data_IF_475043952915
#
_entry.id   IF_475043952915
#
_cell.length_a   1.000
_cell.length_b   1.000
_cell.length_c   1.000
_cell.angle_alpha   90.00
_cell.angle_beta   90.00
_cell.angle_gamma   90.00
#
_symmetry.space_group_name_H-M   'P 1'
#
loop_
_entity.id
_entity.type
_entity.pdbx_description
1 polymer ?
#
# COMPACT_ATOMS: atom_id res chain seq x y z
N UNK A 1 5.85 20.55 -5.40
CA UNK A 1 7.25 19.63 -5.62
C UNK A 1 6.54 18.79 -5.41
N UNK A 2 6.55 17.32 -6.07
CA UNK A 2 6.16 16.06 -6.31
C UNK A 2 7.93 15.88 -5.62
N UNK A 3 8.04 15.55 -4.27
CA UNK A 3 9.24 14.78 -3.70
C UNK A 3 9.42 13.41 -4.90
N UNK A 4 10.87 13.24 -4.98
CA UNK A 4 11.14 11.78 -5.09
C UNK A 4 10.76 10.56 -3.87
N UNK A 5 9.52 10.33 -3.20
CA UNK A 5 9.45 9.65 -2.34
C UNK A 5 9.68 8.21 -2.54
N UNK A 6 10.79 7.20 -1.49
CA UNK A 6 10.78 6.11 -1.18
C UNK A 6 10.20 5.40 0.09
N UNK A 7 9.22 4.18 -0.21
CA UNK A 7 8.79 3.78 1.28
C UNK A 7 9.99 2.48 1.04
N UNK A 8 9.84 2.11 2.61
CA UNK A 8 10.88 0.65 2.82
C UNK A 8 10.17 0.38 4.02
N UNK A 9 10.17 -0.76 4.27
CA UNK A 9 10.22 -1.69 4.96
C UNK A 9 11.35 -2.39 5.85
N UNK A 10 11.54 -2.27 7.08
CA UNK A 10 13.44 -2.89 7.21
C UNK A 10 12.89 -3.44 8.48
N UNK A 11 14.07 -4.09 8.87
CA UNK A 11 14.39 -4.83 10.49
C UNK A 11 15.19 -3.87 11.02
N UNK A 12 15.24 -3.28 12.05
CA UNK A 12 16.05 -2.50 12.67
C UNK A 12 17.52 -3.48 13.60
N UNK A 13 16.62 -4.50 13.60
CA UNK A 13 17.86 -5.87 14.54
C UNK A 13 18.43 -6.53 13.54
N UNK A 14 18.06 -6.30 12.38
CA UNK A 14 18.80 -7.60 11.09
C UNK A 14 19.44 -6.30 10.44
N UNK A 15 20.76 -6.85 10.24
CA UNK A 15 21.51 -6.50 9.21
C UNK A 15 22.38 -7.13 8.33
N UNK A 16 22.75 -6.57 7.12
CA UNK A 16 23.20 -7.32 6.10
C UNK A 16 24.90 -7.28 6.35
N UNK A 17 26.04 -7.71 5.67
CA UNK A 17 27.39 -7.52 5.88
C UNK A 17 27.71 -6.31 5.91
N UNK A 18 27.23 -5.53 5.03
CA UNK A 18 27.78 -4.08 4.78
C UNK A 18 27.26 -3.09 6.01
N UNK A 19 26.76 -3.66 7.24
CA UNK A 19 26.01 -2.86 8.16
C UNK A 19 24.76 -2.26 7.77
N UNK A 20 23.87 -2.32 7.06
CA UNK A 20 22.53 -1.56 6.81
C UNK A 20 21.62 -2.52 7.01
N UNK A 21 20.73 -2.40 8.16
CA UNK A 21 19.51 -2.93 8.05
C UNK A 21 18.89 -3.51 6.71
N UNK A 22 18.42 -4.82 6.80
CA UNK A 22 17.77 -5.01 6.08
C UNK A 22 16.29 -4.83 5.51
N UNK A 23 16.15 -4.89 4.31
CA UNK A 23 14.70 -3.82 3.82
C UNK A 23 13.96 -4.56 3.14
N UNK A 24 12.66 -4.27 2.70
CA UNK A 24 11.73 -4.08 1.25
C UNK A 24 11.60 -2.83 0.84
N UNK A 25 11.92 -2.28 -0.27
CA UNK A 25 11.17 -1.25 -0.64
C UNK A 25 9.95 -1.42 -1.52
N UNK A 26 8.85 -0.71 -1.44
CA UNK A 26 7.92 -0.51 -2.44
C UNK A 26 8.07 0.40 -3.53
N UNK A 27 7.43 -0.31 -4.90
CA UNK A 27 8.08 0.25 -5.80
C UNK A 27 6.59 0.57 -6.43
N UNK A 28 5.96 1.95 -6.43
CA UNK A 28 4.86 1.93 -6.85
C UNK A 28 4.67 1.87 -8.44
N UNK A 29 3.34 1.25 -9.02
CA UNK A 29 2.85 1.84 -10.34
C UNK A 29 2.14 2.85 -10.45
N UNK A 30 1.97 2.55 -11.55
CA UNK A 30 0.88 3.61 -12.21
C UNK A 30 -0.17 3.47 -10.98
N UNK A 31 -0.61 4.70 -10.62
CA UNK A 31 -1.61 4.90 -9.32
C UNK A 31 -2.56 5.98 -9.33
N UNK A 32 -3.73 6.32 -8.80
CA UNK A 32 -4.42 7.45 -9.00
C UNK A 32 -4.95 7.95 -7.77
N UNK A 33 -4.99 9.28 -7.46
CA UNK A 33 -5.80 10.35 -6.83
C UNK A 33 -7.48 10.42 -6.66
N UNK A 34 -7.89 9.77 -5.71
CA UNK A 34 -9.38 10.67 -5.91
C UNK A 34 -10.35 11.46 -5.68
N UNK A 35 -10.41 11.57 -6.95
CA UNK A 35 -11.39 12.72 -7.15
C UNK A 35 -12.87 13.03 -6.98
N UNK A 36 -12.95 12.24 -6.40
CA UNK A 36 -14.08 12.35 -5.09
C UNK A 36 -14.04 13.39 -3.96
N UNK A 37 -14.76 14.43 -3.94
CA UNK A 37 -14.92 15.42 -2.23
C UNK A 37 -14.64 14.73 -1.38
N UNK A 38 -14.00 15.29 -0.37
CA UNK A 38 -13.68 14.25 0.43
C UNK A 38 -14.88 14.30 1.76
N UNK A 39 -15.62 14.85 1.52
CA UNK A 39 -16.89 14.89 2.38
C UNK A 39 -17.91 13.88 1.85
N UNK A 40 -18.18 13.52 0.60
CA UNK A 40 -19.19 12.84 0.04
C UNK A 40 -18.67 11.07 0.97
N UNK A 41 -19.94 10.95 0.65
CA UNK A 41 -20.71 9.78 2.07
C UNK A 41 -19.64 8.39 1.29
N UNK A 42 -19.33 8.45 0.13
CA UNK A 42 -18.51 7.33 -0.86
C UNK A 42 -17.31 7.47 -0.49
N UNK A 43 -16.61 8.69 0.02
CA UNK A 43 -15.26 9.03 0.04
C UNK A 43 -15.42 8.78 1.85
N UNK A 44 -16.01 9.08 2.74
CA UNK A 44 -16.17 8.73 4.24
C UNK A 44 -16.23 7.30 4.33
N UNK A 45 -17.05 6.25 3.45
CA UNK A 45 -17.22 5.03 3.94
C UNK A 45 -15.87 4.22 2.78
N UNK A 46 -15.37 4.99 1.74
CA UNK A 46 -13.88 4.27 1.43
C UNK A 46 -12.51 4.63 2.30
N UNK A 47 -12.74 5.25 3.52
CA UNK A 47 -11.86 6.02 3.51
C UNK A 47 -10.60 5.68 4.04
N UNK A 48 -10.43 4.24 3.51
CA UNK A 48 -8.84 3.31 2.61
C UNK A 48 -7.80 4.47 1.49
N UNK A 49 -8.49 5.34 0.82
CA UNK A 49 -8.60 5.66 -0.35
C UNK A 49 -7.82 7.08 -0.17
N UNK A 50 -7.93 7.98 0.75
CA UNK A 50 -7.74 9.22 1.31
C UNK A 50 -5.58 9.01 1.30
N UNK A 51 -5.26 7.71 1.33
CA UNK A 51 -3.62 7.51 1.21
C UNK A 51 -3.47 7.08 0.61
N UNK A 52 -2.63 6.97 -0.20
CA UNK A 52 -1.71 5.38 -1.11
C UNK A 52 -1.32 4.42 0.04
N UNK A 53 -1.09 4.84 0.77
CA UNK A 53 0.00 3.93 2.01
C UNK A 53 -0.64 4.15 3.09
N UNK A 54 -0.56 2.99 3.87
CA UNK A 54 -1.44 3.01 5.64
C UNK A 54 0.00 2.57 5.85
N UNK A 55 0.18 2.74 7.63
CA UNK A 55 0.70 1.65 8.27
C UNK A 55 0.35 1.42 9.86
N UNK A 56 -0.09 0.19 10.31
CA UNK A 56 -0.56 -0.09 11.27
C UNK A 56 0.40 -0.80 12.24
N UNK A 57 0.48 -1.07 13.14
CA UNK A 57 0.43 -2.26 14.18
C UNK A 57 -0.28 -3.62 14.03
N UNK A 58 0.22 -4.25 13.85
CA UNK A 58 -0.27 -5.75 13.82
C UNK A 58 -1.81 -6.05 14.51
N UNK A 59 -2.52 -6.03 14.17
CA UNK A 59 -3.97 -6.13 15.42
C UNK A 59 -4.53 -7.72 14.37
N UNK A 60 -5.28 -9.09 15.24
CA UNK A 60 -5.58 -10.21 14.26
C UNK A 60 -6.87 -9.36 14.13
N UNK A 61 -7.94 -8.92 14.78
CA UNK A 61 -8.95 -8.18 14.40
C UNK A 61 -9.40 -7.05 13.03
N UNK A 62 -7.96 -6.42 12.65
CA UNK A 62 -7.73 -5.02 11.85
C UNK A 62 -7.90 -6.10 10.24
N UNK A 63 -8.54 -6.59 10.13
CA UNK A 63 -8.58 -7.27 8.75
C UNK A 63 -9.08 -6.89 7.24
N UNK A 64 -9.80 -5.68 7.62
CA UNK A 64 -10.34 -4.81 6.42
C UNK A 64 -10.18 -3.28 6.22
N UNK A 65 -9.73 -3.08 5.21
CA UNK A 65 -9.69 -1.73 5.13
C UNK A 65 -10.84 -0.75 5.22
N UNK A 66 -12.10 -1.34 5.13
CA UNK A 66 -13.57 -0.13 4.97
C UNK A 66 -14.51 -0.65 5.72
N UNK A 67 -13.86 -1.72 6.77
CA UNK A 67 -14.45 -2.14 7.76
C UNK A 67 -15.17 -3.97 7.70
N UNK A 68 -15.64 -4.03 8.61
CA UNK A 68 -16.54 -5.25 8.59
C UNK A 68 -17.62 -5.60 7.64
N UNK A 69 -18.16 -4.54 7.43
CA UNK A 69 -19.75 -4.42 7.22
C UNK A 69 -19.79 -2.82 6.26
N UNK A 70 -19.15 -3.13 5.06
CA UNK A 70 -18.97 -2.23 4.09
C UNK A 70 -20.64 -1.78 3.31
N UNK A 71 -21.36 -2.90 3.34
CA UNK A 71 -22.78 -2.11 2.94
C UNK A 71 -23.80 -1.14 3.64
N UNK A 72 -23.73 -0.22 3.00
CA UNK A 72 -24.70 0.50 3.81
C UNK A 72 -23.93 1.49 4.71
N UNK A 73 -22.85 1.10 5.45
CA UNK A 73 -22.24 1.86 6.34
C UNK A 73 -22.18 3.17 6.26
N UNK A 74 -21.62 4.15 7.38
CA UNK A 74 -22.40 4.93 7.00
C UNK A 74 -20.50 5.98 7.15
N UNK A 75 -19.78 4.94 7.13
CA UNK A 75 -18.02 5.08 6.99
C UNK A 75 -17.60 5.72 8.35
N UNK A 76 -16.10 5.73 8.36
CA UNK A 76 -15.46 5.99 9.19
C UNK A 76 -14.81 4.75 10.30
N UNK A 77 -15.10 3.47 9.71
CA UNK A 77 -14.66 1.86 10.19
C UNK A 77 -13.25 1.76 9.13
N UNK A 78 -11.83 1.15 9.21
CA UNK A 78 -11.63 0.44 8.68
C UNK A 78 -9.90 1.18 9.13
N UNK A 79 -9.53 1.78 7.67
CA UNK A 79 -8.21 2.21 8.08
C UNK A 79 -7.75 3.71 9.05
N UNK A 80 -9.00 4.57 8.40
CA UNK A 80 -9.11 5.66 9.40
C UNK A 80 -9.49 5.29 10.66
N UNK A 81 -9.88 4.37 11.27
CA UNK A 81 -10.35 3.95 12.33
C UNK A 81 -9.04 3.63 12.73
N UNK A 82 -8.43 2.36 12.48
CA UNK A 82 -7.22 1.64 13.11
C UNK A 82 -5.90 2.55 13.41
N UNK A 83 -5.94 3.88 12.44
CA UNK A 83 -4.54 4.78 12.42
C UNK A 83 -5.19 5.88 13.95
N UNK A 84 -6.50 5.98 14.23
CA UNK A 84 -7.21 7.25 14.90
C UNK A 84 -6.30 7.40 16.28
N UNK A 85 -6.00 6.40 16.78
CA UNK A 85 -5.17 6.35 18.41
C UNK A 85 -3.80 6.35 18.12
N UNK A 86 -3.48 6.41 17.12
CA UNK A 86 -1.67 6.83 16.92
C UNK A 86 -1.01 5.92 17.22
N UNK A 87 -1.12 5.03 17.16
CA UNK A 87 -0.08 3.84 17.82
C UNK A 87 1.41 3.85 17.13
N UNK A 88 2.17 3.68 18.49
CA UNK A 88 3.77 3.48 17.95
C UNK A 88 3.79 2.16 16.92
N UNK A 89 4.34 2.45 15.95
CA UNK A 89 4.42 1.54 14.92
C UNK A 89 6.07 1.24 14.97
N UNK A 90 6.93 1.55 15.57
CA UNK A 90 8.46 2.16 15.48
C UNK A 90 9.01 0.58 16.20
N UNK A 91 9.68 -0.02 15.47
CA UNK A 91 10.43 -1.93 16.28
C UNK A 91 9.20 -2.81 16.30
N UNK A 92 8.08 -2.35 16.01
CA UNK A 92 6.73 -3.57 16.15
C UNK A 92 6.32 -4.61 15.28
N UNK A 93 5.75 -5.35 15.25
CA UNK A 93 5.13 -6.51 14.00
C UNK A 93 3.62 -5.29 13.76
N UNK A 94 3.80 -5.10 12.22
CA UNK A 94 3.87 -3.91 11.68
C UNK A 94 3.24 -4.41 9.91
N UNK A 95 1.54 -3.71 9.79
CA UNK A 95 1.03 -4.23 9.06
C UNK A 95 0.86 -2.70 7.65
N UNK A 96 1.39 -3.28 6.55
CA UNK A 96 1.37 -2.20 5.07
C UNK A 96 0.45 -2.55 3.91
N UNK A 97 -0.69 -1.12 4.40
CA UNK A 97 -1.75 -1.57 3.45
C UNK A 97 -0.98 -0.36 2.07
N UNK A 98 -1.36 -0.96 0.97
CA UNK A 98 -1.53 -0.52 -0.04
C UNK A 98 -2.21 0.26 -1.06
N UNK A 99 -2.76 1.22 -1.36
CA UNK A 99 -4.00 1.60 -1.89
C UNK A 99 -3.52 1.90 -3.39
N UNK A 100 -4.08 1.08 -4.21
CA UNK A 100 -3.86 1.30 -6.17
C UNK A 100 -5.23 1.74 -6.64
N UNK A 101 -5.53 2.41 -7.39
CA UNK A 101 -6.27 3.25 -8.20
C UNK A 101 -6.24 3.74 -9.46
N UNK A 102 -6.93 3.32 -10.58
CA UNK A 102 -6.79 3.45 -11.75
C UNK A 102 -8.32 4.47 -12.03
N UNK A 103 -8.02 6.02 -12.65
CA UNK A 103 -8.87 6.06 -13.16
C UNK A 103 -9.63 5.76 -14.76
N UNK A 104 -10.38 5.35 -15.01
CA UNK A 104 -10.87 4.83 -15.79
C UNK A 104 -11.03 5.94 -17.08
N UNK A 105 -10.79 5.95 -18.05
CA UNK A 105 -11.91 7.25 -19.14
C UNK A 105 -11.97 6.05 -20.06
N UNK A 106 -13.43 5.79 -20.57
CA UNK A 106 -13.38 4.92 -21.38
C UNK A 106 -12.75 5.28 -22.87
N UNK A 107 -12.52 3.80 -23.62
CA UNK A 107 -12.42 4.35 -25.20
C UNK A 107 -13.45 3.37 -25.99
N UNK A 108 -13.66 4.11 -27.39
CA UNK A 108 -14.34 2.95 -28.29
C UNK A 108 -13.89 1.80 -28.69
N UNK A 109 -12.21 1.63 -28.40
CA UNK A 109 -11.83 0.34 -28.48
C UNK A 109 -12.23 -1.10 -27.45
N UNK A 110 -12.68 -0.28 -26.22
CA UNK A 110 -13.34 -0.79 -25.16
C UNK A 110 -14.63 -1.38 -24.88
N UNK A 111 -15.68 -1.38 -26.08
CA UNK A 111 -16.27 -1.95 -26.36
C UNK A 111 -16.45 -3.15 -27.31
N UNK A 112 -17.62 -3.85 -27.55
CA UNK A 112 -18.21 -4.59 -26.50
C UNK A 112 -17.67 -5.46 -24.95
N UNK A 113 -16.35 -5.37 -25.15
CA UNK A 113 -15.70 -5.91 -24.32
C UNK A 113 -13.92 -5.66 -24.21
N UNK A 114 -13.87 -4.97 -22.95
CA UNK A 114 -12.75 -4.37 -22.72
C UNK A 114 -11.33 -5.44 -22.94
N UNK A 115 -10.59 -4.62 -23.66
CA UNK A 115 -9.40 -5.64 -23.56
C UNK A 115 -8.37 -5.52 -22.00
N UNK A 116 -7.74 -6.09 -21.65
CA UNK A 116 -6.87 -6.43 -20.40
C UNK A 116 -6.39 -5.46 -20.16
N UNK A 117 -6.14 -4.20 -19.01
CA UNK A 117 -4.88 -3.32 -18.53
C UNK A 117 -4.52 -3.93 -17.44
N UNK A 118 -3.31 -3.74 -17.28
CA UNK A 118 -2.13 -3.92 -16.19
C UNK A 118 -2.19 -3.20 -14.93
N UNK A 119 -2.19 -3.50 -14.06
CA UNK A 119 -1.71 -2.60 -13.12
C UNK A 119 -1.37 -3.17 -12.09
N UNK A 120 -0.32 -2.55 -11.03
CA UNK A 120 0.67 -3.58 -10.11
C UNK A 120 1.35 -2.62 -9.51
N UNK A 121 2.13 -3.32 -8.42
CA UNK A 121 3.64 -2.84 -7.56
C UNK A 121 4.60 -4.32 -7.66
N UNK A 122 5.63 -3.54 -7.02
CA UNK A 122 6.46 -4.15 -6.82
C UNK A 122 7.19 -4.48 -5.06
N UNK A 123 7.44 -5.31 -4.57
CA UNK A 123 8.37 -5.09 -3.94
C UNK A 123 9.61 -5.59 -4.01
N UNK A 124 10.44 -4.90 -3.68
CA UNK A 124 12.16 -5.30 -4.14
C UNK A 124 12.93 -5.06 -2.69
N UNK A 125 13.99 -5.73 -2.90
CA UNK A 125 14.88 -6.31 -1.77
C UNK A 125 15.49 -4.80 -1.29
N UNK A 126 15.92 -4.39 -0.35
CA UNK A 126 16.79 -2.75 -0.23
C UNK A 126 17.71 -3.53 0.91
N UNK A 127 18.98 -3.77 -0.18
CA UNK A 127 19.95 -4.25 1.20
C UNK A 127 19.65 -5.58 2.14
N UNK A 128 18.43 -6.05 1.55
CA UNK A 128 17.96 -7.34 2.23
C UNK A 128 19.01 -8.65 2.44
N UNK A 129 19.23 -8.63 1.00
CA UNK A 129 20.89 -9.70 0.75
C UNK A 129 22.31 -8.85 0.56
N UNK A 130 23.28 -9.40 1.34
CA UNK A 130 24.50 -9.22 1.44
C UNK A 130 25.29 -8.44 0.00
N UNK A 131 24.47 -9.25 -1.64
CA UNK A 131 25.05 -9.27 -2.82
C UNK A 131 23.87 -9.83 -3.33
N UNK A 132 24.35 -9.84 -4.92
CA UNK A 132 23.19 -10.22 -5.57
C UNK A 132 22.92 -11.46 -5.47
N UNK A 133 21.36 -11.95 -5.20
CA UNK A 133 20.75 -13.20 -4.47
C UNK A 133 20.87 -14.30 -5.82
N UNK A 134 20.72 -14.13 -7.02
CA UNK A 134 20.77 -14.71 -8.35
C UNK A 134 22.29 -15.59 -8.83
N UNK A 135 23.29 -14.94 -8.32
CA UNK A 135 24.42 -14.80 -8.91
C UNK A 135 25.26 -16.14 -9.05
N UNK A 136 24.52 -17.20 -8.44
CA UNK A 136 24.54 -18.62 -8.75
C UNK A 136 23.23 -19.28 -9.56
N UNK A 137 22.58 -18.66 -10.10
CA UNK A 137 21.73 -19.16 -10.42
C UNK A 137 22.17 -20.07 -12.21
N UNK A 138 22.22 -20.81 -13.00
CA UNK A 138 22.79 -21.56 -13.63
C UNK A 138 21.65 -21.18 -14.78
N UNK A 139 22.42 -21.29 -16.09
CA UNK A 139 21.58 -20.74 -17.36
C UNK A 139 20.58 -21.87 -17.36
#
# INVERSE_FOLDING_TARGET
MQAARVWSVMNPAAKNSLGHNTSFILVPGANSLPYIAPDALVRKRAGFINHHLWATKYNALEMNSAGVYPNQSKGGDGLPRFVANDEVIENQDVVLWYTLGVTHIPRPEEWAVMPVTHVGFKLIPGGFFSRNPALDVPK
#
